data_IF_748926729897
#
_entry.id   IF_748926729897
#
_cell.length_a   1.000
_cell.length_b   1.000
_cell.length_c   1.000
_cell.angle_alpha   90.00
_cell.angle_beta   90.00
_cell.angle_gamma   90.00
#
_symmetry.space_group_name_H-M   'P 1'
#
loop_
_entity.id
_entity.type
_entity.pdbx_description
1 polymer ?
#
# COMPACT_ATOMS: atom_id res chain seq x y z
N UNK A 1 -58.64 12.79 -28.00
CA UNK A 1 -58.66 11.94 -26.89
C UNK A 1 -57.52 11.16 -27.03
N UNK A 2 -56.94 11.04 -28.22
CA UNK A 2 -55.82 9.74 -28.18
C UNK A 2 -54.67 10.73 -27.70
N UNK A 3 -53.64 11.71 -27.92
CA UNK A 3 -52.87 12.21 -27.59
C UNK A 3 -52.58 12.46 -25.84
N UNK A 4 -53.64 12.01 -25.30
CA UNK A 4 -53.54 12.25 -23.42
C UNK A 4 -52.83 10.62 -23.32
N UNK A 5 -53.41 9.77 -23.86
CA UNK A 5 -52.98 8.22 -23.28
C UNK A 5 -51.68 7.78 -23.61
N UNK A 6 -51.05 8.33 -24.49
CA UNK A 6 -49.54 8.58 -25.09
C UNK A 6 -48.28 8.61 -23.97
N UNK A 7 -48.85 9.53 -23.35
CA UNK A 7 -48.03 10.12 -22.12
C UNK A 7 -48.18 9.66 -21.28
N UNK A 8 -48.97 9.31 -20.71
CA UNK A 8 -48.83 8.08 -19.70
C UNK A 8 -48.30 6.79 -19.21
N UNK A 9 -48.52 6.47 -20.74
CA UNK A 9 -47.37 5.03 -20.69
C UNK A 9 -46.12 5.12 -21.03
N UNK A 10 -45.84 6.37 -21.39
CA UNK A 10 -44.33 6.37 -21.93
C UNK A 10 -43.39 7.21 -20.15
N UNK A 11 -44.16 7.73 -19.19
CA UNK A 11 -44.00 8.56 -17.98
C UNK A 11 -44.36 6.80 -16.94
N UNK A 12 -44.70 5.97 -16.80
CA UNK A 12 -44.73 4.55 -16.37
C UNK A 12 -43.58 3.90 -16.66
N UNK A 13 -43.32 4.00 -17.77
CA UNK A 13 -42.00 2.78 -18.72
C UNK A 13 -40.64 3.95 -17.91
N UNK A 14 -40.58 5.06 -17.87
CA UNK A 14 -38.92 5.85 -17.15
C UNK A 14 -39.11 5.70 -15.48
N UNK A 15 -40.53 5.49 -15.03
CA UNK A 15 -40.78 5.49 -13.42
C UNK A 15 -40.22 4.22 -13.09
N UNK A 16 -40.31 2.80 -14.23
CA UNK A 16 -40.00 1.40 -14.06
C UNK A 16 -38.56 1.30 -13.99
N UNK A 17 -37.90 2.45 -14.51
CA UNK A 17 -36.23 1.97 -15.12
C UNK A 17 -35.65 2.52 -14.03
N UNK A 18 -35.94 3.13 -13.06
CA UNK A 18 -35.31 3.98 -11.92
C UNK A 18 -35.21 3.41 -11.22
N UNK A 19 -36.05 2.57 -10.62
CA UNK A 19 -36.45 1.62 -9.66
C UNK A 19 -35.19 0.10 -9.76
N UNK A 20 -34.73 -0.04 -10.84
CA UNK A 20 -33.93 -1.16 -11.07
C UNK A 20 -31.99 -0.82 -11.08
N UNK A 21 -32.16 0.64 -10.70
CA UNK A 21 -30.88 1.23 -9.95
C UNK A 21 -30.50 0.28 -8.46
N UNK A 22 -30.44 -0.75 -8.24
CA UNK A 22 -30.46 -1.70 -7.28
C UNK A 22 -29.27 -1.29 -6.46
N UNK A 23 -29.20 -1.17 -5.43
CA UNK A 23 -28.50 -1.06 -4.35
C UNK A 23 -27.37 -1.95 -4.44
N UNK A 24 -26.18 -2.06 -5.05
CA UNK A 24 -25.36 -2.80 -4.94
C UNK A 24 -24.91 -3.32 -3.81
N UNK A 25 -24.89 -4.43 -2.69
CA UNK A 25 -24.52 -4.99 -1.68
C UNK A 25 -23.39 -3.51 -1.15
N UNK A 26 -23.21 -3.11 -0.04
CA UNK A 26 -21.65 -2.59 0.25
C UNK A 26 -20.93 -3.64 0.49
N UNK A 27 -19.81 -3.85 -0.35
CA UNK A 27 -18.84 -4.66 -0.25
C UNK A 27 -18.11 -4.87 1.41
N UNK A 28 -18.58 -5.60 2.31
CA UNK A 28 -18.02 -5.38 3.55
C UNK A 28 -16.52 -4.80 4.23
N UNK A 29 -15.65 -3.72 4.69
CA UNK A 29 -14.56 -3.48 4.64
C UNK A 29 -13.72 -4.45 5.54
N UNK A 30 -12.78 -5.19 4.96
CA UNK A 30 -11.73 -6.14 5.50
C UNK A 30 -10.69 -5.46 6.39
N UNK A 31 -10.50 -5.98 7.15
CA UNK A 31 -9.91 -5.47 8.29
C UNK A 31 -8.49 -6.85 8.03
N UNK A 32 -6.94 -6.14 7.81
CA UNK A 32 -5.98 -6.77 8.38
C UNK A 32 -4.94 -6.00 8.86
N UNK A 33 -3.96 -6.72 10.04
CA UNK A 33 -2.65 -6.60 10.53
C UNK A 33 -2.13 -7.01 10.30
N UNK A 34 -0.80 -6.97 9.84
CA UNK A 34 0.52 -8.06 9.65
C UNK A 34 1.78 -6.88 9.93
N UNK A 35 2.91 -7.85 10.29
CA UNK A 35 4.49 -7.48 10.84
C UNK A 35 4.97 -8.04 9.31
N UNK A 36 5.95 -7.43 9.15
CA UNK A 36 7.20 -7.72 8.05
C UNK A 36 8.39 -7.38 8.96
N UNK A 37 8.88 -8.56 8.98
CA UNK A 37 10.59 -8.86 8.91
C UNK A 37 11.17 -9.39 7.94
N UNK A 38 11.98 -8.00 7.18
CA UNK A 38 13.30 -8.30 6.06
C UNK A 38 14.03 -7.75 6.04
N UNK A 39 14.61 -8.18 5.04
CA UNK A 39 16.53 -7.33 4.68
C UNK A 39 16.05 -7.09 3.18
N UNK A 40 17.53 -6.33 3.25
CA UNK A 40 17.36 -5.63 1.48
C UNK A 40 17.86 -6.68 0.89
N UNK A 41 17.63 -7.06 -0.47
CA UNK A 41 18.57 -7.82 -1.18
C UNK A 41 18.80 -7.38 -2.52
N UNK A 42 18.57 -5.81 -2.33
CA UNK A 42 18.70 -5.03 -3.39
C UNK A 42 18.23 -3.90 -3.17
N UNK A 43 19.19 -2.85 -3.53
CA UNK A 43 18.95 -1.41 -2.94
C UNK A 43 20.16 -0.76 -4.25
N UNK A 44 19.20 0.74 -5.04
CA UNK A 44 19.66 1.41 -5.85
C UNK A 44 19.01 2.86 -5.17
N UNK A 45 20.28 3.71 -5.33
CA UNK A 45 19.76 4.77 -5.08
C UNK A 45 20.68 6.14 -6.01
N UNK A 46 19.86 6.91 -6.38
CA UNK A 46 20.59 8.72 -6.72
C UNK A 46 19.97 9.49 -6.29
N UNK A 47 21.23 10.46 -5.77
CA UNK A 47 20.81 12.07 -5.67
C UNK A 47 20.01 12.87 -6.53
N UNK A 48 19.28 13.55 -6.15
CA UNK A 48 18.55 14.39 -7.46
C UNK A 48 19.62 15.58 -7.11
N UNK A 49 19.15 16.51 -8.16
CA UNK A 49 20.02 17.11 -8.09
C UNK A 49 19.47 18.87 -8.02
N UNK A 50 18.09 18.41 -7.42
CA UNK A 50 17.13 20.01 -6.50
C UNK A 50 17.57 20.07 -5.60
N UNK A 51 18.03 19.25 -4.73
CA UNK A 51 18.30 19.46 -3.76
C UNK A 51 19.51 18.10 -2.55
N UNK A 52 19.97 18.82 -1.75
CA UNK A 52 20.92 17.93 -1.15
C UNK A 52 20.86 16.64 -0.65
N UNK A 53 19.39 16.79 -0.16
CA UNK A 53 18.97 15.62 0.69
C UNK A 53 17.79 14.53 0.41
N UNK A 54 17.70 14.91 -1.29
CA UNK A 54 16.56 14.43 -2.49
C UNK A 54 17.20 13.47 -3.01
N UNK A 55 16.57 12.53 -2.63
CA UNK A 55 17.07 11.06 -3.46
C UNK A 55 16.37 10.16 -3.40
N UNK A 56 16.45 9.30 -5.10
CA UNK A 56 15.24 8.45 -5.65
C UNK A 56 15.77 7.47 -5.60
N UNK A 57 14.81 5.85 -5.41
CA UNK A 57 15.81 4.38 -5.35
C UNK A 57 14.76 3.80 -5.98
N UNK A 58 15.43 2.76 -6.16
CA UNK A 58 14.46 0.93 -5.99
C UNK A 58 15.37 0.02 -5.10
N UNK A 59 14.19 -0.47 -4.46
CA UNK A 59 14.59 -1.73 -4.00
C UNK A 59 14.11 -3.32 -3.92
N UNK A 60 14.60 -4.08 -3.31
CA UNK A 60 13.89 -5.43 -3.15
C UNK A 60 14.21 -5.99 -1.74
N UNK A 61 13.06 -6.22 -0.74
CA UNK A 61 13.34 -6.65 0.12
C UNK A 61 12.62 -8.57 0.01
N UNK A 62 13.15 -9.58 0.37
CA UNK A 62 12.68 -10.56 1.30
C UNK A 62 12.06 -10.59 2.90
N UNK A 63 11.53 -11.63 2.93
CA UNK A 63 11.19 -12.04 4.30
C UNK A 63 9.78 -12.61 4.31
N UNK A 64 9.29 -12.55 5.43
CA UNK A 64 8.41 -13.11 6.00
C UNK A 64 7.26 -11.90 6.59
N UNK A 65 6.01 -12.39 6.20
CA UNK A 65 5.05 -11.65 6.91
C UNK A 65 4.25 -12.09 8.02
N UNK A 66 3.80 -11.49 9.19
CA UNK A 66 2.99 -12.08 10.44
C UNK A 66 2.11 -11.95 10.26
N UNK A 67 1.29 -12.19 9.93
CA UNK A 67 -0.26 -12.30 10.28
C UNK A 67 -1.06 -12.69 11.60
N UNK A 68 -2.02 -11.80 12.49
CA UNK A 68 -2.86 -11.70 13.40
C UNK A 68 -3.26 -13.63 13.47
N UNK A 69 -3.13 -14.00 14.56
CA UNK A 69 -3.65 -15.09 14.37
C UNK A 69 -2.48 -16.43 14.22
N UNK A 70 -1.10 -15.54 14.02
CA UNK A 70 0.07 -16.66 14.04
C UNK A 70 0.08 -17.41 12.54
N UNK A 71 -0.96 -17.42 11.64
CA UNK A 71 -0.35 -17.48 10.32
C UNK A 71 0.65 -16.39 9.48
N UNK A 72 1.75 -17.01 8.81
CA UNK A 72 2.69 -16.50 8.00
C UNK A 72 3.29 -16.96 6.48
N UNK A 73 3.78 -16.05 5.89
CA UNK A 73 4.13 -16.75 5.16
C UNK A 73 5.63 -15.57 4.20
N UNK A 74 6.43 -16.45 3.49
CA UNK A 74 7.01 -15.97 2.91
C UNK A 74 6.82 -14.64 1.69
N UNK A 75 7.12 -13.22 1.64
CA UNK A 75 7.04 -12.99 0.82
C UNK A 75 8.40 -11.83 0.17
N UNK A 76 8.03 -11.22 -0.89
CA UNK A 76 9.17 -10.59 -1.94
C UNK A 76 8.52 -9.21 -1.94
N UNK A 77 8.89 -8.15 -1.58
CA UNK A 77 8.68 -6.44 -1.83
C UNK A 77 9.49 -5.77 -2.46
N UNK A 78 8.79 -5.52 -3.68
CA UNK A 78 9.61 -4.58 -4.91
C UNK A 78 9.14 -3.28 -4.94
N UNK A 79 10.07 -2.40 -4.97
CA UNK A 79 9.50 -0.94 -5.17
C UNK A 79 10.38 0.46 -5.35
N UNK A 80 9.49 1.52 -5.56
CA UNK A 80 10.54 2.86 -5.76
C UNK A 80 10.50 3.91 -5.04
N UNK A 81 11.07 4.31 -4.90
CA UNK A 81 10.71 5.30 -3.30
C UNK A 81 11.54 6.84 -3.63
N UNK A 82 11.07 7.78 -3.19
CA UNK A 82 11.60 9.16 -3.74
C UNK A 82 11.68 9.34 -2.29
N UNK A 83 12.87 10.19 -1.46
CA UNK A 83 12.79 10.74 -0.03
C UNK A 83 13.20 12.33 -0.48
N UNK A 84 12.62 13.23 0.08
CA UNK A 84 13.01 14.79 -0.22
C UNK A 84 12.33 15.27 1.15
N UNK A 85 13.01 16.68 1.39
CA UNK A 85 12.51 17.92 2.46
C UNK A 85 12.95 17.26 3.68
N UNK A 86 13.88 18.09 4.28
CA UNK A 86 14.33 18.20 5.27
C UNK A 86 14.07 19.17 5.83
N UNK A 87 12.63 19.13 6.88
CA UNK A 87 12.09 19.98 7.19
C UNK A 87 12.16 19.72 9.00
N UNK A 88 12.79 20.23 9.86
CA UNK A 88 12.96 20.28 11.70
C UNK A 88 13.86 18.56 11.54
N UNK A 89 14.48 17.89 10.28
CA UNK A 89 15.16 16.85 10.98
C UNK A 89 14.16 15.33 10.46
N UNK A 90 13.16 15.65 10.15
CA UNK A 90 12.75 14.99 9.48
C UNK A 90 12.52 14.97 7.84
N UNK A 91 12.41 13.34 7.20
CA UNK A 91 12.23 13.53 5.54
C UNK A 91 11.09 13.01 4.93
N UNK A 92 10.77 13.54 4.29
CA UNK A 92 9.11 13.16 3.41
C UNK A 92 10.06 12.36 2.40
N UNK A 93 8.81 11.04 2.47
CA UNK A 93 9.27 10.33 1.34
C UNK A 93 7.51 10.05 0.68
N UNK A 94 7.89 9.26 -0.62
CA UNK A 94 7.15 8.64 -1.40
C UNK A 94 7.08 7.46 -2.40
N UNK A 95 6.26 6.80 -2.66
CA UNK A 95 6.62 5.50 -3.45
C UNK A 95 5.67 4.64 -3.41
N UNK A 96 6.03 3.13 -4.45
CA UNK A 96 4.52 2.36 -5.15
C UNK A 96 5.69 1.11 -4.23
N UNK A 97 5.42 0.09 -3.74
CA UNK A 97 5.27 -1.03 -3.33
C UNK A 97 4.58 -2.16 -3.86
N UNK A 98 4.92 -3.44 -4.58
CA UNK A 98 4.53 -4.43 -4.82
C UNK A 98 4.82 -5.84 -3.62
N UNK A 99 3.98 -6.51 -3.08
CA UNK A 99 4.61 -7.63 -2.40
C UNK A 99 3.83 -8.34 -3.43
N UNK A 100 4.94 -9.94 -3.43
CA UNK A 100 4.53 -10.83 -4.17
C UNK A 100 4.27 -11.83 -2.71
N UNK A 101 3.26 -13.04 -3.08
CA UNK A 101 3.38 -13.97 -1.99
C UNK A 101 3.66 -15.15 -2.46
N UNK A 102 3.99 -16.33 -1.77
CA UNK A 102 3.97 -17.98 -2.14
C UNK A 102 2.67 -18.33 -3.24
N UNK A 103 2.11 -18.39 -2.90
CA UNK A 103 0.87 -18.55 -3.88
C UNK A 103 0.64 -17.99 -4.62
N UNK A 104 1.37 -17.02 -4.97
CA UNK A 104 1.52 -16.41 -6.73
C UNK A 104 0.79 -15.16 -6.30
N UNK A 105 -0.05 -14.58 -5.31
CA UNK A 105 -0.63 -13.48 -5.27
C UNK A 105 0.47 -12.46 -5.70
N UNK A 106 -0.23 -11.21 -5.81
CA UNK A 106 0.73 -10.10 -5.60
C UNK A 106 -0.57 -8.86 -5.60
N UNK A 107 0.14 -8.03 -4.43
CA UNK A 107 -0.39 -6.00 -4.20
C UNK A 107 0.35 -5.32 -4.75
N UNK A 108 -0.08 -4.77 -5.58
CA UNK A 108 0.29 -2.75 -5.82
C UNK A 108 -0.19 -1.78 -4.94
N UNK A 109 0.57 -1.29 -4.15
CA UNK A 109 0.03 0.10 -3.40
C UNK A 109 1.08 0.99 -3.69
N UNK A 110 0.46 2.38 -3.96
CA UNK A 110 1.37 3.81 -3.09
C UNK A 110 0.88 4.14 -2.25
N UNK A 111 2.55 4.55 -1.54
CA UNK A 111 2.35 5.28 -0.38
C UNK A 111 3.36 6.87 0.20
N UNK A 112 3.32 7.23 0.81
CA UNK A 112 3.53 8.28 1.13
C UNK A 112 3.59 8.52 2.58
N UNK A 113 4.87 9.23 3.16
CA UNK A 113 5.14 9.01 4.81
C UNK A 113 6.15 10.27 5.16
N UNK A 114 6.71 9.36 6.31
CA UNK A 114 7.91 10.21 6.63
C UNK A 114 9.07 9.62 7.48
N UNK A 115 10.14 10.19 7.60
CA UNK A 115 11.71 9.21 8.09
C UNK A 115 11.87 10.17 9.29
N UNK A 116 11.89 9.43 10.38
CA UNK A 116 12.59 10.18 11.60
C UNK A 116 13.83 9.14 11.82
N UNK A 117 14.78 10.05 12.55
CA UNK A 117 15.73 9.52 13.06
C UNK A 117 15.53 9.20 15.04
N UNK A 118 15.66 8.97 15.80
CA UNK A 118 16.01 8.62 17.10
C UNK A 118 17.28 8.94 17.50
N UNK A 119 17.25 10.08 18.45
CA UNK A 119 18.49 10.80 18.87
C UNK A 119 19.65 9.27 19.07
N UNK A 120 21.02 9.50 18.75
CA UNK A 120 22.28 8.53 18.77
C UNK A 120 22.08 7.81 17.11
N UNK A 121 20.81 7.22 17.06
CA UNK A 121 20.20 6.38 15.90
C UNK A 121 20.75 6.91 14.59
N UNK A 122 21.29 6.17 13.37
CA UNK A 122 21.84 6.39 12.40
C UNK A 122 20.56 5.86 10.99
N UNK A 123 19.60 4.88 11.68
CA UNK A 123 18.23 4.15 11.06
C UNK A 123 17.63 5.11 10.99
N UNK A 124 16.62 5.15 9.95
CA UNK A 124 15.50 5.44 9.86
C UNK A 124 14.57 4.99 10.34
N UNK A 125 13.32 5.46 11.45
CA UNK A 125 11.72 5.14 11.52
C UNK A 125 10.77 5.44 10.74
N UNK A 126 10.46 4.68 9.97
CA UNK A 126 9.46 5.63 8.86
C UNK A 126 7.88 5.38 9.23
N UNK A 127 7.24 5.91 8.99
CA UNK A 127 5.69 5.89 9.21
C UNK A 127 5.33 6.59 7.91
N UNK A 128 3.91 6.27 7.54
CA UNK A 128 2.80 6.82 6.36
C UNK A 128 1.41 6.05 6.38
N UNK A 129 1.21 6.21 4.71
CA UNK A 129 -0.02 5.45 4.30
C UNK A 129 0.15 5.39 3.17
N UNK A 130 -1.30 4.88 2.43
CA UNK A 130 -0.74 4.40 1.13
C UNK A 130 -2.44 3.56 1.32
N UNK A 131 -2.47 3.49 -0.21
CA UNK A 131 -3.32 3.02 -0.97
C UNK A 131 -3.18 1.54 -1.96
N UNK A 132 -3.88 0.43 -2.13
CA UNK A 132 -3.72 -0.06 -2.84
C UNK A 132 -4.28 0.13 -4.29
N UNK A 133 -3.53 -0.28 -5.12
CA UNK A 133 -3.97 -0.28 -6.57
C UNK A 133 -4.38 -1.49 -7.62
N UNK A 134 -3.86 -2.56 -7.12
CA UNK A 134 -4.24 -3.33 -7.95
C UNK A 134 -3.45 -4.99 -7.04
N UNK A 135 -4.40 -6.25 -7.24
CA UNK A 135 -3.56 -7.05 -6.59
C UNK A 135 -4.24 -8.46 -7.49
N UNK A 136 -3.83 -9.11 -7.62
CA UNK A 136 -3.76 -10.58 -8.17
C UNK A 136 -4.20 -11.93 -7.31
N UNK A 137 -4.86 -12.97 -8.13
CA UNK A 137 -5.33 -14.07 -6.94
C UNK A 137 -5.76 -14.10 -6.06
N UNK A 138 -5.28 -14.41 -4.48
CA UNK A 138 -6.89 -13.72 -3.35
C UNK A 138 -7.12 -12.41 -3.64
N UNK A 139 -6.14 -11.22 -4.24
CA UNK A 139 -6.63 -9.87 -4.11
C UNK A 139 -6.92 -9.55 -5.07
N UNK A 140 -7.57 -9.72 -5.52
CA UNK A 140 -8.16 -9.39 -6.92
C UNK A 140 -9.52 -8.56 -6.68
N UNK A 141 -9.05 -7.33 -7.54
CA UNK A 141 -10.28 -6.37 -6.99
C UNK A 141 -9.91 -5.82 -5.92
N UNK A 142 -9.10 -6.05 -5.39
CA UNK A 142 -8.50 -4.99 -4.06
C UNK A 142 -8.88 -3.34 -4.33
N UNK A 143 -9.29 -2.77 -3.12
CA UNK A 143 -9.54 -1.53 -2.78
C UNK A 143 -9.28 -1.11 -1.77
N UNK A 144 -9.02 0.10 -1.28
CA UNK A 144 -8.53 0.51 0.46
C UNK A 144 -7.20 1.21 0.33
N UNK A 145 -7.18 1.18 1.61
CA UNK A 145 -6.02 1.88 2.34
C UNK A 145 -5.42 0.76 3.35
N UNK A 146 -4.04 1.33 3.60
CA UNK A 146 -3.17 0.67 4.37
C UNK A 146 -2.09 2.08 5.04
N UNK A 147 -1.96 1.78 6.28
CA UNK A 147 -0.75 2.65 7.61
C UNK A 147 0.17 1.33 7.39
N UNK A 148 1.68 2.35 7.80
CA UNK A 148 2.93 1.44 8.08
C UNK A 148 3.17 2.25 9.22
N UNK A 149 4.24 1.48 10.00
CA UNK A 149 5.22 2.28 10.97
C UNK A 149 6.41 1.19 11.15
N UNK A 150 7.58 1.59 11.21
CA UNK A 150 8.67 0.63 11.41
C UNK A 150 9.91 1.12 11.27
N UNK A 151 11.05 0.43 11.14
CA UNK A 151 12.55 0.64 10.91
C UNK A 151 13.23 -0.04 10.66
N UNK A 152 14.59 0.51 10.70
CA UNK A 152 15.47 -0.86 10.21
C UNK A 152 16.71 -0.92 11.32
N UNK A 153 16.68 -2.56 11.46
CA UNK A 153 17.14 -2.94 12.72
C UNK A 153 19.07 -2.84 12.55
N UNK A 154 19.23 -3.40 10.89
CA UNK A 154 20.64 -3.16 10.86
C UNK A 154 20.63 -2.43 9.48
N UNK A 155 21.88 -1.61 9.44
CA UNK A 155 22.55 -0.54 8.60
C UNK A 155 22.63 -1.27 7.22
N UNK A 156 22.50 -1.21 5.90
CA UNK A 156 22.90 -1.79 5.00
C UNK A 156 24.36 -1.99 4.67
N UNK A 157 24.89 -3.18 4.56
CA UNK A 157 26.21 -3.39 4.64
C UNK A 157 27.13 -3.28 6.02
N UNK A 158 26.31 -2.90 7.12
CA UNK A 158 26.59 -3.18 8.61
C UNK A 158 26.59 -4.68 8.88
N UNK A 159 28.18 -5.35 8.92
CA UNK A 159 28.42 -6.61 9.59
C UNK A 159 27.85 -7.62 8.71
N UNK A 160 27.77 -7.42 7.26
CA UNK A 160 27.35 -8.56 6.40
C UNK A 160 25.66 -8.95 5.96
N UNK A 161 24.96 -8.24 6.87
CA UNK A 161 23.66 -8.02 7.06
C UNK A 161 23.11 -7.11 5.55
N UNK A 162 22.28 -7.57 4.81
CA UNK A 162 21.21 -6.79 3.91
C UNK A 162 20.27 -5.74 4.29
N UNK A 163 20.99 -4.95 5.73
CA UNK A 163 19.77 -4.31 6.18
C UNK A 163 18.36 -4.34 6.57
N UNK A 164 18.48 -5.31 7.65
CA UNK A 164 17.49 -5.68 8.26
C UNK A 164 16.10 -4.83 8.80
N UNK A 165 15.15 -4.77 8.56
CA UNK A 165 13.68 -4.08 8.66
C UNK A 165 12.70 -5.28 9.23
N UNK A 166 12.04 -4.15 10.27
CA UNK A 166 10.59 -4.36 10.91
C UNK A 166 9.60 -3.32 10.95
N UNK A 167 8.35 -3.84 10.25
CA UNK A 167 7.50 -2.52 9.64
C UNK A 167 6.24 -3.60 10.33
N UNK A 168 5.26 -3.37 10.98
CA UNK A 168 3.87 -3.09 11.72
C UNK A 168 2.73 -2.54 10.42
N UNK A 169 2.16 -2.94 9.77
CA UNK A 169 0.43 -2.80 8.90
C UNK A 169 -0.49 -2.73 9.15
N UNK A 170 -1.56 -1.99 8.98
CA UNK A 170 -2.91 -1.65 9.00
C UNK A 170 -3.75 -1.64 7.89
N UNK A 171 -3.89 -2.32 7.26
CA UNK A 171 -5.19 -2.24 6.14
C UNK A 171 -6.73 -2.19 6.73
N UNK A 172 -7.29 -1.68 5.84
CA UNK A 172 -8.76 -1.85 5.61
C UNK A 172 -8.83 -1.45 4.32
N UNK A 173 -9.67 -3.23 3.71
CA UNK A 173 -9.85 -3.02 1.93
C UNK A 173 -11.47 -4.20 1.69
N UNK A 174 -11.79 -3.75 0.49
CA UNK A 174 -12.81 -4.45 0.11
C UNK A 174 -11.90 -5.41 -1.21
N UNK A 175 -12.66 -6.56 -1.61
CA UNK A 175 -12.50 -7.37 -2.99
C UNK A 175 -13.85 -7.31 -3.82
N UNK A 176 -13.90 -7.12 -4.86
CA UNK A 176 -14.61 -7.32 -5.61
C UNK A 176 -14.60 -8.70 -5.99
N UNK A 177 -14.93 -9.31 -5.74
CA UNK A 177 -15.57 -10.94 -5.54
C UNK A 177 -16.38 -10.86 -6.59
#
# INVERSE_FOLDING_TARGET
MRHAMNRAAALCALAAMALLLGSAPALAAEKMTWKEVSHLTLVHKIKVADAEDHLVGIYEHRGVVLFTGGRQGAYVSQGRFDVYDREGGERNHDGYGKMSFADGSTIIFKCRGKETFKEGSKLPWVSGQGAFIKGTGRYEGIKGSLTYEGGYVTGLNADGTGGDAVLDYRAEYTLAK
#
